data_IF_184795619444
#
_entry.id   IF_184795619444
#
_cell.length_a   1.000
_cell.length_b   1.000
_cell.length_c   1.000
_cell.angle_alpha   90.00
_cell.angle_beta   90.00
_cell.angle_gamma   90.00
#
_symmetry.space_group_name_H-M   'P 1'
#
loop_
_entity.id
_entity.type
_entity.pdbx_description
1 polymer ?
#
# COMPACT_ATOMS: atom_id res chain seq x y z
N UNK A 1 -8.28 4.89 30.16
CA UNK A 1 -8.18 4.07 29.11
C UNK A 1 -8.02 5.22 28.34
N UNK A 2 -6.94 5.76 27.57
CA UNK A 2 -7.00 6.19 26.26
C UNK A 2 -7.90 6.06 25.80
N UNK A 3 -8.62 6.95 24.61
CA UNK A 3 -9.20 6.78 23.45
C UNK A 3 -9.03 6.09 22.41
N UNK A 4 -9.62 5.41 21.32
CA UNK A 4 -9.12 4.61 20.33
C UNK A 4 -8.51 5.74 19.24
N UNK A 5 -7.11 5.43 18.90
CA UNK A 5 -6.82 6.53 18.15
C UNK A 5 -7.39 7.09 16.38
N UNK A 6 -8.39 7.76 15.89
CA UNK A 6 -8.75 7.68 15.23
C UNK A 6 -8.04 8.71 13.80
N UNK A 7 -8.71 7.84 12.47
CA UNK A 7 -7.93 8.29 11.32
C UNK A 7 -9.05 8.32 10.50
N UNK A 8 -9.01 9.22 9.55
CA UNK A 8 -9.15 9.68 8.18
C UNK A 8 -8.13 8.93 7.09
N UNK A 9 -9.71 8.00 6.49
CA UNK A 9 -8.51 6.85 5.31
C UNK A 9 -9.29 7.02 4.23
N UNK A 10 -8.87 7.14 3.18
CA UNK A 10 -9.46 6.93 1.78
C UNK A 10 -8.45 5.75 0.94
N UNK A 11 -9.23 5.37 -0.30
CA UNK A 11 -8.66 4.53 -0.88
C UNK A 11 -9.14 4.80 -2.33
N UNK A 12 -8.61 4.79 -3.47
CA UNK A 12 -9.20 5.11 -4.46
C UNK A 12 -8.18 3.85 -5.38
N UNK A 13 -8.22 3.30 -6.67
CA UNK A 13 -8.39 2.33 -7.55
C UNK A 13 -8.93 2.86 -8.67
N UNK A 14 -7.91 2.68 -10.23
CA UNK A 14 -8.16 2.90 -11.37
C UNK A 14 -7.26 1.67 -12.83
N UNK A 15 -8.29 1.09 -12.85
CA UNK A 15 -7.94 0.28 -14.33
C UNK A 15 -7.41 0.95 -15.33
N UNK A 16 -6.15 0.58 -16.19
CA UNK A 16 -5.77 0.86 -17.18
C UNK A 16 -6.49 0.06 -18.38
N UNK A 17 -6.55 -1.36 -18.19
CA UNK A 17 -7.94 -1.69 -18.87
C UNK A 17 -9.04 -2.30 -18.52
N UNK A 18 -9.80 -3.53 -18.92
CA UNK A 18 -10.92 -3.87 -18.49
C UNK A 18 -11.09 -4.59 -17.06
N UNK A 19 -9.81 -4.55 -16.32
CA UNK A 19 -9.78 -5.19 -15.22
C UNK A 19 -8.41 -4.47 -14.41
N UNK A 20 -8.55 -4.15 -13.06
CA UNK A 20 -7.98 -3.55 -12.24
C UNK A 20 -7.34 -4.95 -11.12
N UNK A 21 -5.56 -4.80 -11.67
CA UNK A 21 -5.07 -6.25 -10.90
C UNK A 21 -4.23 -5.43 -9.78
N UNK A 22 -4.51 -3.98 -8.81
CA UNK A 22 -4.18 -3.32 -8.00
C UNK A 22 -5.36 -3.77 -7.12
N UNK A 23 -4.64 -4.16 -5.53
CA UNK A 23 -5.73 -4.44 -4.46
C UNK A 23 -5.28 -3.49 -3.52
N UNK A 24 -6.23 -3.15 -2.43
CA UNK A 24 -6.34 -2.16 -1.39
C UNK A 24 -6.87 -2.72 -0.46
N UNK A 25 -6.34 -2.76 0.81
CA UNK A 25 -7.68 -3.18 2.07
C UNK A 25 -6.87 -2.01 3.57
N UNK A 26 -8.24 -1.86 4.08
CA UNK A 26 -7.77 -1.29 5.43
C UNK A 26 -8.34 -1.87 6.72
N UNK A 27 -8.43 -2.14 7.21
CA UNK A 27 -8.35 -2.97 9.06
C UNK A 27 -8.58 -2.12 9.96
N UNK A 28 -9.60 -1.42 10.40
CA UNK A 28 -9.60 -0.56 11.59
C UNK A 28 -10.19 -1.56 12.96
N UNK A 29 -9.28 -1.11 13.44
CA UNK A 29 -8.89 -1.75 14.76
C UNK A 29 -9.24 -1.03 15.86
N UNK A 30 -9.16 -1.53 17.33
CA UNK A 30 -9.46 -0.32 18.45
C UNK A 30 -7.95 -0.29 18.90
N UNK A 31 -6.92 -0.71 18.66
CA UNK A 31 -5.98 -0.21 18.54
C UNK A 31 -4.81 0.53 17.61
N UNK A 32 -5.20 0.87 16.50
CA UNK A 32 -5.26 1.31 15.17
C UNK A 32 -5.89 1.04 13.76
N UNK A 33 -4.74 1.29 12.70
CA UNK A 33 -5.21 0.29 11.62
C UNK A 33 -3.91 -0.28 11.19
N UNK A 34 -4.25 -1.23 10.15
CA UNK A 34 -3.16 -1.63 8.86
C UNK A 34 -4.24 -1.49 7.54
N UNK A 35 -2.88 -0.95 7.22
CA UNK A 35 -3.26 -0.67 5.44
C UNK A 35 -2.32 -1.73 4.46
N UNK A 36 -3.12 -2.10 3.44
CA UNK A 36 -2.75 -2.78 2.68
C UNK A 36 -3.21 -2.55 1.19
N UNK A 37 -1.88 -2.69 0.39
CA UNK A 37 -1.64 -1.72 -0.99
C UNK A 37 -0.73 -3.30 -1.57
N UNK A 38 -1.53 -4.21 -3.03
CA UNK A 38 -0.69 -4.84 -3.46
C UNK A 38 -1.26 -4.46 -4.96
N UNK A 39 -0.05 -4.46 -5.89
CA UNK A 39 0.15 -4.65 -7.50
C UNK A 39 0.64 -5.86 -8.63
N UNK A 40 -0.73 -6.63 -9.20
CA UNK A 40 -0.29 -7.60 -9.49
C UNK A 40 0.25 -8.01 -10.81
N UNK A 41 1.74 -8.05 -10.87
CA UNK A 41 2.55 -8.02 -12.04
C UNK A 41 2.81 -9.12 -13.17
N UNK A 42 3.10 -8.75 -14.09
CA UNK A 42 2.56 -9.44 -15.15
C UNK A 42 1.25 -9.41 -16.53
N UNK A 43 1.49 -9.75 -17.27
CA UNK A 43 0.41 -9.36 -18.40
C UNK A 43 -0.49 -10.53 -18.34
N UNK A 44 -0.66 -11.49 -17.82
CA UNK A 44 -1.74 -12.71 -17.24
C UNK A 44 -2.84 -12.32 -16.06
N UNK A 45 -3.45 -13.44 -15.46
CA UNK A 45 -4.66 -13.06 -14.57
C UNK A 45 -3.73 -13.14 -13.31
N UNK A 46 -3.29 -13.89 -13.47
CA UNK A 46 -2.87 -14.48 -11.83
C UNK A 46 -1.90 -13.79 -11.23
N UNK A 47 -1.01 -12.57 -11.60
CA UNK A 47 -0.84 -11.28 -10.99
C UNK A 47 -2.07 -10.71 -10.15
N UNK A 48 -2.97 -10.29 -10.36
CA UNK A 48 -4.24 -9.42 -10.26
C UNK A 48 -4.70 -10.35 -8.73
N UNK A 49 -4.79 -11.94 -9.28
CA UNK A 49 -5.20 -13.34 -8.32
C UNK A 49 -4.41 -12.99 -7.04
N UNK A 50 -2.73 -13.44 -7.28
CA UNK A 50 -2.13 -13.03 -6.02
C UNK A 50 -2.05 -11.75 -5.14
N UNK A 51 -2.39 -10.46 -6.21
CA UNK A 51 -2.50 -9.64 -5.47
C UNK A 51 -3.40 -9.66 -4.66
N UNK A 52 -4.37 -9.15 -4.91
CA UNK A 52 -6.33 -9.78 -4.55
C UNK A 52 -5.74 -10.67 -2.91
N UNK A 53 -5.50 -12.20 -3.22
CA UNK A 53 -4.83 -13.02 -2.24
C UNK A 53 -4.25 -12.59 -1.21
N UNK A 54 -3.41 -11.52 -1.33
CA UNK A 54 -2.27 -11.32 -0.49
C UNK A 54 -2.96 -10.00 0.53
N UNK A 55 -3.84 -9.15 -0.28
CA UNK A 55 -4.54 -8.50 0.52
C UNK A 55 -5.72 -8.74 1.89
N UNK A 56 -6.53 -9.74 1.05
CA UNK A 56 -7.29 -10.86 1.44
C UNK A 56 -6.93 -10.98 2.63
N UNK A 57 -5.25 -11.93 2.46
CA UNK A 57 -5.05 -12.87 3.57
C UNK A 57 -4.40 -11.72 5.30
N UNK A 58 -3.65 -10.24 4.35
CA UNK A 58 -3.46 -9.11 5.73
C UNK A 58 -4.14 -8.95 6.29
N UNK A 59 -5.33 -8.55 6.03
CA UNK A 59 -6.66 -8.14 6.20
C UNK A 59 -7.03 -9.03 7.09
N UNK A 60 -7.21 -10.44 6.65
CA UNK A 60 -7.54 -11.41 7.83
C UNK A 60 -6.66 -11.92 8.60
N UNK A 61 -5.55 -12.06 8.39
CA UNK A 61 -4.54 -11.51 9.84
C UNK A 61 -4.34 -10.35 10.95
N UNK A 62 -4.71 -9.25 10.14
CA UNK A 62 -5.17 -7.98 11.16
C UNK A 62 -5.85 -7.82 11.82
N UNK A 63 -7.31 -8.85 11.27
CA UNK A 63 -8.36 -9.02 12.31
C UNK A 63 -8.64 -9.58 13.50
N UNK A 64 -7.91 -10.93 13.26
CA UNK A 64 -7.67 -12.16 14.08
C UNK A 64 -6.40 -11.84 15.01
N UNK A 65 -5.35 -10.93 14.52
CA UNK A 65 -4.29 -10.58 15.65
C UNK A 65 -4.42 -9.79 16.91
N UNK A 66 -4.27 -10.15 17.72
CA UNK A 66 -4.42 -9.69 19.58
C UNK A 66 -4.13 -8.58 19.53
N UNK A 67 -3.34 -8.20 18.81
CA UNK A 67 -2.21 -6.72 19.43
C UNK A 67 -2.35 -6.15 17.49
N UNK A 68 -2.05 -4.79 17.44
CA UNK A 68 -1.97 -4.08 16.07
C UNK A 68 -0.15 -4.98 16.03
N UNK A 69 0.17 -5.43 14.81
CA UNK A 69 1.22 -6.09 14.46
C UNK A 69 1.89 -4.96 14.42
N UNK A 70 3.55 -5.08 14.23
CA UNK A 70 4.50 -4.51 14.13
C UNK A 70 5.21 -4.41 13.20
N UNK A 71 6.50 -3.94 12.34
CA UNK A 71 6.98 -4.03 11.59
C UNK A 71 7.67 -5.07 11.19
N UNK A 72 8.29 -5.76 12.35
CA UNK A 72 8.66 -7.93 12.16
C UNK A 72 7.57 -8.38 11.72
N UNK A 73 6.18 -8.15 12.62
CA UNK A 73 5.27 -9.06 12.15
C UNK A 73 4.42 -8.95 11.10
N UNK A 74 4.99 -8.04 10.35
CA UNK A 74 4.39 -7.63 8.98
C UNK A 74 5.25 -8.43 7.76
N UNK A 75 6.40 -8.03 7.93
CA UNK A 75 7.68 -8.61 7.59
C UNK A 75 7.47 -10.04 7.29
N UNK A 76 7.28 -10.67 8.74
CA UNK A 76 6.77 -12.43 8.55
C UNK A 76 5.82 -12.53 8.26
N UNK A 77 4.58 -12.06 7.59
CA UNK A 77 3.15 -11.79 7.18
C UNK A 77 3.66 -12.23 6.04
N UNK A 78 4.40 -11.12 5.09
CA UNK A 78 4.95 -10.83 3.69
C UNK A 78 5.50 -12.17 3.48
N UNK A 79 6.66 -13.05 4.04
CA UNK A 79 7.55 -13.87 3.78
C UNK A 79 6.91 -15.09 3.74
N UNK A 80 5.63 -15.62 4.80
CA UNK A 80 4.93 -17.02 4.89
C UNK A 80 3.88 -16.77 3.79
N UNK A 81 3.25 -15.52 3.27
CA UNK A 81 2.43 -15.29 2.40
C UNK A 81 3.36 -15.66 0.73
N UNK A 82 4.23 -15.21 0.91
CA UNK A 82 5.19 -15.60 -0.29
C UNK A 82 5.42 -17.27 -0.46
N UNK A 83 5.87 -17.79 0.48
CA UNK A 83 6.37 -19.17 0.87
C UNK A 83 5.01 -20.04 0.88
N UNK A 84 3.71 -19.76 0.83
CA UNK A 84 2.42 -20.52 0.89
C UNK A 84 2.00 -20.21 -0.77
N UNK A 85 2.27 -19.23 -1.09
CA UNK A 85 1.66 -18.97 -2.85
C UNK A 85 2.50 -19.89 -3.63
N UNK A 86 3.75 -19.75 -3.22
CA UNK A 86 5.07 -20.69 -4.01
C UNK A 86 4.57 -22.06 -4.12
N UNK A 87 4.32 -22.34 -2.92
CA UNK A 87 4.15 -24.00 -2.49
C UNK A 87 2.66 -24.55 -3.21
N UNK A 88 1.77 -23.72 -3.43
CA UNK A 88 0.50 -23.92 -4.05
C UNK A 88 0.91 -24.08 -5.45
N UNK A 89 2.14 -24.03 -6.00
CA UNK A 89 2.38 -23.87 -7.48
C UNK A 89 1.67 -23.27 -8.54
N UNK A 90 0.60 -22.11 -8.14
CA UNK A 90 0.32 -21.15 -8.87
C UNK A 90 1.36 -20.26 -9.30
N UNK A 91 0.67 -19.90 -10.76
CA UNK A 91 1.41 -18.94 -11.03
C UNK A 91 1.23 -17.16 -10.58
N UNK A 92 2.00 -16.41 -10.78
CA UNK A 92 1.84 -14.93 -10.33
C UNK A 92 2.83 -14.18 -9.76
N UNK A 93 3.19 -12.76 -10.05
CA UNK A 93 3.86 -12.36 -9.18
C UNK A 93 3.63 -10.93 -8.67
N UNK A 94 3.47 -10.40 -7.43
CA UNK A 94 2.95 -8.98 -6.78
C UNK A 94 3.99 -8.51 -5.93
N UNK A 95 3.58 -6.93 -5.78
CA UNK A 95 4.48 -6.18 -5.02
C UNK A 95 3.53 -6.41 -3.78
N UNK A 96 3.91 -5.65 -2.76
CA UNK A 96 3.02 -5.49 -1.41
C UNK A 96 3.76 -4.28 -0.87
N UNK A 97 2.60 -3.49 -0.04
CA UNK A 97 3.42 -2.28 0.99
C UNK A 97 2.12 -2.86 2.04
N UNK A 98 2.51 -2.72 3.16
CA UNK A 98 1.71 -3.16 4.50
C UNK A 98 1.88 -1.71 5.59
N UNK A 99 1.33 -1.24 5.76
CA UNK A 99 1.51 -0.78 6.85
C UNK A 99 0.80 -0.95 8.65
N UNK A 100 0.94 -0.61 9.54
CA UNK A 100 0.56 -0.42 10.40
C UNK A 100 0.50 0.60 11.63
N UNK A 101 -1.07 1.63 11.99
CA UNK A 101 -0.20 2.95 12.68
C UNK A 101 -1.38 2.43 13.62
N UNK A 102 -0.44 3.22 14.91
CA UNK A 102 -1.17 3.29 16.33
C UNK A 102 -2.15 4.32 16.92
N UNK A 103 -1.83 5.65 15.67
CA UNK A 103 -2.65 6.65 16.27
C UNK A 103 -0.86 8.54 16.32
N UNK A 104 -0.20 7.31 16.68
CA UNK A 104 1.49 8.32 17.23
C UNK A 104 2.28 8.06 15.56
N UNK A 105 2.63 6.51 15.15
CA UNK A 105 3.18 6.20 14.78
C UNK A 105 3.06 5.17 13.17
N UNK A 106 4.26 5.33 12.63
CA UNK A 106 3.41 4.04 11.20
C UNK A 106 5.24 3.35 11.66
N UNK A 107 4.69 1.74 11.00
CA UNK A 107 5.72 0.86 11.32
C UNK A 107 4.97 0.12 9.71
N UNK A 108 5.90 -0.79 9.32
CA UNK A 108 5.36 -1.97 8.02
C UNK A 108 6.73 -2.88 7.11
N UNK A 109 5.90 -3.20 6.16
CA UNK A 109 7.17 -3.50 5.40
C UNK A 109 6.79 -3.71 3.93
N UNK A 110 7.52 -3.68 3.05
CA UNK A 110 7.05 -3.76 1.83
C UNK A 110 8.09 -4.95 0.83
N UNK A 111 7.11 -5.15 -0.81
CA UNK A 111 7.94 -6.37 -1.68
C UNK A 111 7.93 -5.48 -2.74
N UNK A 112 8.72 -5.20 -3.73
CA UNK A 112 8.70 -4.84 -5.07
C UNK A 112 8.71 -3.14 -4.97
N UNK A 113 8.23 -2.91 -5.90
CA UNK A 113 8.13 -1.47 -6.46
C UNK A 113 6.84 0.10 -6.18
N UNK A 114 6.11 -0.77 -5.61
CA UNK A 114 4.72 -0.13 -4.67
C UNK A 114 6.12 0.68 -3.31
N UNK A 115 5.31 2.10 -2.87
CA UNK A 115 5.63 2.79 -2.49
C UNK A 115 4.61 3.21 -0.89
N UNK A 116 5.40 3.60 0.05
CA UNK A 116 4.63 4.43 1.03
C UNK A 116 5.56 5.75 1.37
N UNK A 117 5.09 6.77 1.20
CA UNK A 117 5.33 7.97 1.63
C UNK A 117 4.60 8.53 2.66
N UNK A 118 5.35 9.34 3.58
CA UNK A 118 4.74 10.13 4.84
C UNK A 118 5.10 11.18 3.79
N UNK A 119 4.19 12.62 3.49
CA UNK A 119 4.11 13.51 2.70
C UNK A 119 3.42 14.61 3.52
N UNK A 120 4.45 15.51 3.87
CA UNK A 120 4.68 16.97 4.43
C UNK A 120 4.14 18.11 3.56
N UNK A 121 3.91 19.37 4.43
CA UNK A 121 3.93 19.95 3.45
C UNK A 121 5.28 20.67 2.74
N UNK A 122 5.29 20.69 1.49
CA UNK A 122 6.65 20.97 0.88
C UNK A 122 7.30 20.15 0.43
N UNK A 123 7.54 18.58 1.59
CA UNK A 123 8.44 17.79 1.10
C UNK A 123 7.61 16.02 1.16
N UNK A 124 8.40 15.01 1.26
CA UNK A 124 8.23 13.97 1.47
C UNK A 124 9.52 12.80 2.21
N UNK A 125 9.05 12.04 3.10
CA UNK A 125 9.96 10.36 2.90
C UNK A 125 9.26 9.46 2.46
N UNK A 126 10.43 8.94 1.74
CA UNK A 126 10.39 7.73 1.11
C UNK A 126 10.35 6.50 2.09
N UNK A 127 9.48 5.96 2.93
CA UNK A 127 9.48 4.94 3.71
C UNK A 127 10.26 3.60 3.02
N UNK A 128 10.16 3.19 1.93
CA UNK A 128 10.04 2.13 0.82
C UNK A 128 11.27 2.51 -0.20
N UNK A 129 12.32 3.44 -0.27
CA UNK A 129 12.97 3.95 -0.73
C UNK A 129 14.37 3.01 -0.92
N UNK A 130 14.73 2.53 0.14
CA UNK A 130 15.79 1.38 -0.01
C UNK A 130 14.90 -0.39 -0.70
N UNK A 131 13.86 -0.48 -0.88
CA UNK A 131 13.24 -1.83 -1.71
C UNK A 131 13.64 -1.95 -2.69
N UNK A 132 14.17 -3.20 -3.10
CA UNK A 132 14.97 -3.47 -4.05
C UNK A 132 13.19 -3.62 -4.80
N UNK A 133 13.27 -3.64 -6.28
CA UNK A 133 12.02 -4.10 -7.09
C UNK A 133 11.50 -5.60 -7.50
N UNK A 134 13.14 -6.19 -6.95
CA UNK A 134 12.85 -7.73 -7.01
C UNK A 134 13.78 -8.55 -6.18
N UNK A 135 13.50 -9.86 -6.07
CA UNK A 135 12.35 -10.47 -6.77
C UNK A 135 11.33 -9.96 -5.83
N UNK A 136 9.57 -10.41 -6.42
CA UNK A 136 8.45 -10.26 -6.23
C UNK A 136 8.36 -11.13 -5.27
N UNK A 137 6.73 -11.46 -4.48
CA UNK A 137 5.89 -12.02 -4.06
C UNK A 137 5.77 -13.25 -4.99
N UNK A 138 5.46 -14.33 -4.90
CA UNK A 138 4.72 -15.99 -5.42
C UNK A 138 5.87 -16.44 -5.89
N UNK A 139 7.23 -16.17 -5.73
CA UNK A 139 8.58 -16.97 -5.92
C UNK A 139 8.85 -17.85 -4.82
N UNK A 140 8.83 -17.06 -3.74
CA UNK A 140 8.82 -18.10 -2.35
C UNK A 140 10.22 -17.30 -1.98
N UNK A 141 11.20 -16.22 -2.81
CA UNK A 141 12.66 -15.88 -2.27
C UNK A 141 12.45 -14.58 -2.10
N UNK A 142 11.20 -13.67 -2.06
CA UNK A 142 11.24 -12.26 -1.67
C UNK A 142 11.67 -11.54 -1.03
N UNK A 143 12.15 -10.34 -1.16
CA UNK A 143 12.95 -9.60 -0.31
C UNK A 143 12.21 -8.97 0.24
N UNK A 144 12.07 -8.79 1.62
CA UNK A 144 10.63 -8.18 2.42
C UNK A 144 11.78 -7.18 2.93
N UNK A 145 11.03 -5.92 2.57
CA UNK A 145 12.10 -4.66 3.91
C UNK A 145 10.95 -4.36 4.73
N UNK A 146 11.50 -4.45 6.08
CA UNK A 146 10.45 -3.40 6.62
C UNK A 146 10.88 -1.66 7.36
N UNK A 147 9.93 -1.30 7.54
CA UNK A 147 9.99 -0.01 8.30
C UNK A 147 9.18 0.65 8.98
N UNK A 148 10.19 1.60 9.44
CA UNK A 148 9.79 2.35 11.07
C UNK A 148 10.16 1.38 12.25
N UNK A 149 9.31 1.84 13.52
CA UNK A 149 8.41 2.60 13.48
C UNK A 149 9.15 4.45 13.20
N UNK A 150 8.09 5.22 12.97
CA UNK A 150 8.35 6.41 12.56
C UNK A 150 7.31 7.33 13.31
N UNK A 151 7.40 8.44 13.17
CA UNK A 151 6.31 9.39 13.85
C UNK A 151 5.69 9.60 12.53
N UNK A 152 3.89 9.84 12.62
CA UNK A 152 3.21 10.06 12.18
C UNK A 152 3.03 11.41 11.83
N UNK A 153 3.50 12.52 11.27
CA UNK A 153 3.63 13.62 11.06
C UNK A 153 3.27 13.90 9.53
N UNK A 154 1.80 14.13 8.89
CA UNK A 154 2.02 14.36 8.06
C UNK A 154 0.44 13.81 7.40
N UNK A 155 0.50 13.05 6.11
CA UNK A 155 -0.33 11.83 5.27
C UNK A 155 0.44 11.10 4.99
N UNK A 156 0.08 10.04 5.62
CA UNK A 156 0.75 8.59 5.09
C UNK A 156 -0.26 8.42 3.67
N UNK A 157 0.93 8.06 2.39
CA UNK A 157 -0.09 7.81 1.23
C UNK A 157 0.77 6.62 0.51
N UNK A 158 0.41 5.10 0.69
CA UNK A 158 0.74 3.94 0.18
C UNK A 158 0.00 4.06 -1.67
N UNK A 159 1.10 3.59 -2.52
CA UNK A 159 0.51 3.97 -3.83
C UNK A 159 1.65 2.31 -4.45
N UNK A 160 0.59 2.39 -5.66
CA UNK A 160 1.31 1.44 -7.21
C UNK A 160 2.00 2.58 -8.01
N UNK A 161 2.79 1.38 -8.39
CA UNK A 161 4.01 2.39 -9.79
C UNK A 161 3.21 3.16 -10.80
N UNK A 162 2.15 2.48 -10.97
CA UNK A 162 0.78 3.32 -12.03
C UNK A 162 0.54 4.87 -11.50
N UNK A 163 0.73 5.08 -10.24
CA UNK A 163 1.24 6.60 -9.90
C UNK A 163 2.44 7.10 -9.26
N UNK A 164 3.39 6.20 -8.92
CA UNK A 164 4.85 6.94 -8.83
C UNK A 164 5.19 7.14 -10.09
N UNK A 165 5.04 6.12 -11.01
CA UNK A 165 5.55 6.20 -12.27
C UNK A 165 5.61 6.83 -13.01
N UNK A 166 4.08 8.06 -13.04
CA UNK A 166 3.67 8.17 -14.29
C UNK A 166 3.15 9.58 -13.80
N UNK A 167 3.29 10.25 -12.64
CA UNK A 167 2.63 11.29 -11.80
C UNK A 167 4.04 12.56 -11.64
N UNK A 168 4.11 13.87 -11.62
CA UNK A 168 4.84 14.29 -11.42
C UNK A 168 4.96 13.64 -9.34
N UNK A 169 6.77 13.84 -9.08
CA UNK A 169 6.56 13.87 -7.54
C UNK A 169 5.81 14.93 -7.15
N UNK A 170 5.48 16.61 -7.48
CA UNK A 170 5.50 17.59 -6.84
C UNK A 170 4.20 17.76 -6.94
N UNK A 171 3.47 17.48 -7.64
CA UNK A 171 2.01 16.70 -8.31
C UNK A 171 0.92 15.80 -6.95
N UNK A 172 2.20 14.62 -7.26
CA UNK A 172 1.98 13.92 -6.03
C UNK A 172 1.71 14.48 -4.72
N UNK A 173 2.34 14.91 -4.03
CA UNK A 173 2.31 15.54 -2.67
C UNK A 173 1.58 16.48 -2.66
N UNK A 174 1.60 17.61 -3.50
CA UNK A 174 0.49 18.90 -3.41
C UNK A 174 -1.09 17.80 -2.88
N UNK A 175 -1.57 16.98 -3.87
CA UNK A 175 -2.40 16.50 -4.46
C UNK A 175 -2.81 15.62 -2.83
N UNK A 176 -1.63 14.97 -2.10
CA UNK A 176 -2.27 13.90 -1.00
C UNK A 176 -1.77 14.97 0.54
N UNK A 177 -2.06 15.85 0.40
CA UNK A 177 -2.21 16.73 1.41
C UNK A 177 -3.55 17.11 0.77
N UNK A 178 -4.26 17.36 0.27
CA UNK A 178 -5.70 18.08 0.30
C UNK A 178 -6.13 17.34 1.58
N UNK A 179 -7.25 18.84 2.08
CA UNK A 179 -7.91 18.52 3.92
C UNK A 179 -8.59 17.21 3.72
N UNK A 180 -9.29 16.88 2.40
CA UNK A 180 -9.96 16.05 2.57
C UNK A 180 -9.47 14.67 1.51
N UNK A 181 -9.34 13.63 2.33
CA UNK A 181 -8.49 12.27 1.67
C UNK A 181 -9.41 11.54 0.85
N UNK A 182 -10.87 11.88 0.69
CA UNK A 182 -11.00 11.16 -0.33
C UNK A 182 -10.98 11.98 -1.49
N UNK A 183 -11.01 13.09 -1.77
CA UNK A 183 -10.99 14.20 -2.70
C UNK A 183 -9.05 14.13 -3.12
N UNK A 184 -8.41 14.01 -2.26
CA UNK A 184 -6.92 13.49 -2.27
C UNK A 184 -6.96 12.42 -3.13
N UNK A 185 -7.41 11.04 -2.51
CA UNK A 185 -7.47 9.81 -3.18
C UNK A 185 -7.98 9.29 -4.40
N UNK A 186 -9.34 10.19 -5.07
CA UNK A 186 -9.56 10.70 -6.43
C UNK A 186 -8.76 11.12 -7.55
N UNK A 187 -8.36 12.37 -6.69
CA UNK A 187 -7.27 12.74 -7.74
C UNK A 187 -6.26 12.61 -7.98
N UNK A 188 -5.58 11.51 -7.11
CA UNK A 188 -4.24 10.68 -7.12
C UNK A 188 -4.02 9.88 -8.56
N UNK A 189 -5.49 9.10 -8.35
CA UNK A 189 -5.65 8.29 -9.47
C UNK A 189 -5.85 9.09 -10.93
N UNK A 190 -6.64 9.96 -10.85
CA UNK A 190 -6.63 10.70 -11.95
C UNK A 190 -5.22 11.44 -12.42
N UNK A 191 -4.86 11.95 -11.61
CA UNK A 191 -3.63 13.01 -12.01
C UNK A 191 -2.85 12.24 -13.22
N UNK A 192 -2.25 10.66 -13.25
CA UNK A 192 -1.93 9.88 -14.50
C UNK A 192 -2.69 9.83 -15.63
N UNK A 193 -3.80 9.91 -15.44
CA UNK A 193 -4.51 10.67 -17.14
C UNK A 193 -3.81 10.81 -18.28
N UNK A 194 -3.74 10.13 -19.50
CA UNK A 194 -3.56 10.52 -20.70
C UNK A 194 -4.26 12.04 -20.87
N UNK A 195 -3.88 12.77 -21.94
CA UNK A 195 -5.16 13.50 -22.83
C UNK A 195 -6.31 13.01 -23.34
N UNK A 196 -5.93 11.43 -23.44
CA UNK A 196 -7.12 10.72 -24.05
C UNK A 196 -7.88 9.94 -23.21
N UNK A 197 -7.76 10.54 -21.77
CA UNK A 197 -8.48 9.91 -20.55
C UNK A 197 -8.05 8.44 -19.91
N UNK A 198 -6.88 7.67 -21.04
CA UNK A 198 -6.24 6.26 -20.54
C UNK A 198 -5.29 6.76 -19.53
N UNK A 199 -5.19 5.43 -19.00
CA UNK A 199 -3.99 4.96 -17.96
C UNK A 199 -2.71 4.20 -18.56
N UNK A 200 -1.72 4.61 -18.19
CA UNK A 200 -0.87 3.37 -18.83
C UNK A 200 -0.69 2.27 -17.89
N UNK A 201 -0.76 2.34 -16.68
CA UNK A 201 -1.09 1.28 -16.35
C UNK A 201 -2.09 1.31 -14.91
N UNK A 202 -2.81 0.13 -14.22
CA UNK A 202 -3.63 0.40 -13.09
C UNK A 202 -2.83 1.27 -12.19
N UNK A 203 -3.45 2.21 -11.16
CA UNK A 203 -3.13 2.93 -10.70
C UNK A 203 -4.47 2.52 -8.71
N UNK A 204 -3.32 2.36 -8.05
CA UNK A 204 -3.98 2.30 -6.32
C UNK A 204 -3.53 3.20 -5.64
N UNK A 205 -4.26 3.92 -4.98
CA UNK A 205 -3.98 4.52 -3.36
C UNK A 205 -4.43 4.04 -2.59
N UNK A 206 -4.14 4.29 -1.57
CA UNK A 206 -4.17 4.96 -0.06
C UNK A 206 -3.79 5.86 0.66
N UNK A 207 -5.15 7.02 0.93
CA UNK A 207 -4.04 8.06 1.85
C UNK A 207 -4.97 8.15 2.99
N UNK A 208 -4.15 8.39 4.42
CA UNK A 208 -4.29 8.48 5.17
C UNK A 208 -4.04 9.18 6.50
N UNK A 209 -4.63 10.28 7.17
CA UNK A 209 -3.98 10.90 7.98
C UNK A 209 -4.95 10.87 9.61
N UNK A 210 -3.98 11.10 10.82
CA UNK A 210 -4.30 11.11 11.58
C UNK A 210 -5.88 12.31 11.61
N UNK A 211 -6.98 11.49 12.13
CA UNK A 211 -8.18 12.43 12.94
C UNK A 211 -7.47 13.80 13.74
N UNK A 212 -8.02 14.78 14.11
CA UNK A 212 -7.57 16.30 15.00
C UNK A 212 -8.89 15.71 15.88
#
# INVERSE_FOLDING_TARGET
MAAPPRFRVATATSAAGARCDDHVSVTRREDGLVLALADGAGNDTMGGELAKWLVDEIQRRATEAKKLPNADVLARWCEELDQSWFASKKSGESTIVVASLDGSRVQGASVGDSGAWMVHSGSYDELTGEQRRRPLLGQGRATVLAFGPIPLQGVLMLATDGLLKYAPEQKIRHLATDSNVSVAAAKLTDVVRTAAGTLHDDVAVIVCRRAD
#
